data_IF_357126885579
#
_entry.id   IF_357126885579
#
_cell.length_a   1.000
_cell.length_b   1.000
_cell.length_c   1.000
_cell.angle_alpha   90.00
_cell.angle_beta   90.00
_cell.angle_gamma   90.00
#
_symmetry.space_group_name_H-M   'P 1'
#
loop_
_entity.id
_entity.type
_entity.pdbx_description
1 polymer ?
#
# COMPACT_ATOMS: atom_id res chain seq x y z
N UNK A 1 27.70 10.58 -19.53
CA UNK A 1 26.78 9.31 -18.87
C UNK A 1 25.80 9.60 -20.43
N UNK A 2 25.46 8.49 -20.58
CA UNK A 2 24.27 8.55 -21.72
C UNK A 2 23.38 9.32 -21.34
N UNK A 3 22.38 10.16 -22.20
CA UNK A 3 21.36 10.70 -21.61
C UNK A 3 20.15 9.98 -21.71
N UNK A 4 19.06 10.07 -20.59
CA UNK A 4 17.78 9.42 -21.22
C UNK A 4 17.05 9.67 -22.52
N UNK A 5 16.49 8.56 -22.66
CA UNK A 5 15.52 8.60 -24.02
C UNK A 5 14.39 9.24 -23.07
N UNK A 6 13.45 10.19 -24.55
CA UNK A 6 12.51 10.63 -24.05
C UNK A 6 11.47 9.50 -23.01
N UNK A 7 11.19 8.27 -23.42
CA UNK A 7 10.00 7.24 -22.62
C UNK A 7 10.77 7.81 -21.10
N UNK A 8 12.08 7.54 -20.84
CA UNK A 8 12.92 7.32 -19.65
C UNK A 8 12.36 8.71 -19.11
N UNK A 9 12.61 9.84 -19.62
CA UNK A 9 12.39 11.12 -18.81
C UNK A 9 10.56 11.38 -18.64
N UNK A 10 9.81 10.85 -19.26
CA UNK A 10 8.76 10.53 -19.48
C UNK A 10 8.34 9.83 -18.26
N UNK A 11 8.81 8.86 -17.79
CA UNK A 11 9.02 7.89 -16.76
C UNK A 11 9.15 9.00 -15.47
N UNK A 12 9.72 9.35 -15.23
CA UNK A 12 10.84 10.06 -14.25
C UNK A 12 9.64 11.23 -13.97
N UNK A 13 9.51 12.05 -14.84
CA UNK A 13 8.58 12.96 -15.28
C UNK A 13 6.73 12.66 -14.58
N UNK A 14 6.58 11.88 -14.66
CA UNK A 14 5.56 10.58 -13.80
C UNK A 14 5.72 10.40 -12.44
N UNK A 15 7.13 9.93 -12.05
CA UNK A 15 7.30 9.31 -11.09
C UNK A 15 7.43 10.42 -9.89
N UNK A 16 7.94 11.58 -10.32
CA UNK A 16 7.83 12.90 -9.43
C UNK A 16 6.77 13.97 -9.05
N UNK A 17 5.74 13.00 -10.52
CA UNK A 17 4.43 14.03 -10.22
C UNK A 17 3.43 12.97 -9.14
N UNK A 18 3.83 11.70 -8.88
CA UNK A 18 3.09 10.89 -8.40
C UNK A 18 3.60 11.30 -6.91
N UNK A 19 4.87 10.88 -6.59
CA UNK A 19 5.73 10.75 -5.55
C UNK A 19 5.41 12.21 -4.66
N UNK A 20 5.56 13.35 -5.69
CA UNK A 20 5.81 14.41 -4.86
C UNK A 20 4.45 14.83 -4.90
N UNK A 21 3.81 15.72 -5.85
CA UNK A 21 2.51 16.89 -6.37
C UNK A 21 1.64 16.08 -5.83
N UNK A 22 0.88 14.67 -6.14
CA UNK A 22 -0.31 14.34 -5.81
C UNK A 22 -0.12 13.65 -4.49
N UNK A 23 0.55 13.15 -3.86
CA UNK A 23 0.74 13.14 -2.29
C UNK A 23 0.64 14.38 -1.16
N UNK A 24 1.05 15.38 -2.05
CA UNK A 24 1.07 16.70 -1.44
C UNK A 24 -0.64 17.10 -1.33
N UNK A 25 -1.10 16.99 -2.68
CA UNK A 25 -2.83 17.38 -3.49
C UNK A 25 -3.60 16.71 -2.38
N UNK A 26 -3.21 15.21 -2.20
CA UNK A 26 -3.77 13.90 -1.35
C UNK A 26 -3.76 14.59 0.04
N UNK A 27 -2.68 14.99 0.62
CA UNK A 27 -2.55 15.25 2.52
C UNK A 27 -3.14 17.12 2.42
N UNK A 28 -3.14 17.82 1.05
CA UNK A 28 -4.08 18.88 1.41
C UNK A 28 -5.61 18.68 1.59
N UNK A 29 -6.21 17.70 0.98
CA UNK A 29 -7.32 17.17 0.92
C UNK A 29 -7.18 16.59 2.69
N UNK A 30 -6.52 15.82 2.89
CA UNK A 30 -6.45 15.20 4.23
C UNK A 30 -6.62 16.44 5.58
N UNK A 31 -5.60 17.15 5.64
CA UNK A 31 -5.89 18.10 6.29
C UNK A 31 -6.76 18.92 6.20
N UNK A 32 -7.80 19.17 5.35
CA UNK A 32 -9.12 20.25 5.17
C UNK A 32 -10.15 18.70 6.28
N UNK A 33 -10.01 17.48 6.13
CA UNK A 33 -11.06 16.54 7.00
C UNK A 33 -10.60 16.22 7.96
N UNK A 34 -9.36 15.72 8.37
CA UNK A 34 -8.23 15.79 9.84
C UNK A 34 -7.33 17.32 10.12
N UNK A 35 -7.96 17.92 10.04
CA UNK A 35 -7.00 18.69 10.64
C UNK A 35 -5.78 18.52 11.54
N UNK A 36 -4.30 19.04 11.19
CA UNK A 36 -3.11 18.71 11.59
C UNK A 36 -3.22 19.06 13.43
N UNK A 37 -3.65 19.97 14.01
CA UNK A 37 -3.95 19.99 15.71
C UNK A 37 -4.97 19.17 15.83
N UNK A 38 -6.05 18.55 15.48
CA UNK A 38 -6.63 17.67 15.73
C UNK A 38 -6.64 16.39 15.27
N UNK A 39 -5.59 15.99 14.77
CA UNK A 39 -5.33 14.48 14.52
C UNK A 39 -5.02 13.39 14.95
N UNK A 40 -4.46 13.58 16.03
CA UNK A 40 -4.42 12.39 17.33
C UNK A 40 -5.79 12.31 18.10
N UNK A 41 -6.55 13.50 17.94
CA UNK A 41 -8.07 13.14 19.11
C UNK A 41 -9.08 12.68 17.72
N UNK A 42 -8.76 12.85 16.57
CA UNK A 42 -9.27 12.55 15.44
C UNK A 42 -9.70 11.21 15.36
N UNK A 43 -8.21 10.54 15.29
CA UNK A 43 -8.03 9.29 15.19
C UNK A 43 -8.41 8.40 16.73
N UNK A 44 -8.29 9.11 17.57
CA UNK A 44 -8.77 8.39 18.83
C UNK A 44 -9.74 8.53 18.56
N UNK A 45 -11.00 8.96 18.04
CA UNK A 45 -12.36 9.02 18.20
C UNK A 45 -12.94 8.04 17.46
N UNK A 46 -11.75 7.73 16.06
CA UNK A 46 -12.21 6.58 15.10
C UNK A 46 -11.53 5.30 15.26
N UNK A 47 -10.99 5.03 16.59
CA UNK A 47 -9.88 3.75 17.18
C UNK A 47 -10.61 2.57 16.68
N UNK A 48 -12.30 2.32 16.62
CA UNK A 48 -12.87 0.95 17.04
C UNK A 48 -12.94 1.08 15.29
N UNK A 49 -13.27 2.01 14.05
CA UNK A 49 -12.93 1.39 12.62
C UNK A 49 -11.81 1.07 12.13
N UNK A 50 -10.63 2.36 12.70
CA UNK A 50 -9.20 2.09 12.59
C UNK A 50 -8.64 0.31 12.62
N UNK A 51 -9.25 -0.07 14.04
CA UNK A 51 -8.78 -1.40 14.40
C UNK A 51 -9.78 -2.43 13.16
N UNK A 52 -10.33 -2.75 12.56
CA UNK A 52 -11.22 -3.50 12.13
C UNK A 52 -10.52 -3.34 10.82
N UNK A 53 -10.22 -1.78 10.39
CA UNK A 53 -9.15 -1.91 9.04
C UNK A 53 -8.01 -2.72 9.24
N UNK A 54 -7.16 -2.86 10.31
CA UNK A 54 -5.84 -3.34 10.79
C UNK A 54 -6.46 -4.77 10.88
N UNK A 55 -7.46 -5.07 10.83
CA UNK A 55 -7.65 -6.77 11.05
C UNK A 55 -7.59 -7.06 9.76
N UNK A 56 -8.52 -6.41 8.93
CA UNK A 56 -8.94 -6.13 7.39
C UNK A 56 -7.15 -6.50 6.35
N UNK A 57 -6.29 -5.97 6.79
CA UNK A 57 -5.17 -6.10 6.52
C UNK A 57 -5.35 -4.76 5.21
N UNK A 58 -5.85 -3.72 5.75
CA UNK A 58 -6.10 -2.33 4.79
C UNK A 58 -5.05 -1.25 5.34
N UNK A 59 -4.72 -1.59 7.00
CA UNK A 59 -3.52 -0.66 7.33
C UNK A 59 -2.79 -2.06 8.14
N UNK A 60 -1.27 -1.96 7.33
CA UNK A 60 -0.10 -2.73 7.86
C UNK A 60 0.17 -2.03 9.37
N UNK A 61 1.42 -3.09 9.61
CA UNK A 61 1.69 -2.55 11.39
C UNK A 61 2.34 -1.23 11.21
N UNK A 62 3.67 -1.05 10.08
CA UNK A 62 4.21 0.09 10.25
C UNK A 62 3.09 1.50 9.97
N UNK A 63 2.01 1.55 9.55
CA UNK A 63 1.42 2.54 8.91
C UNK A 63 0.47 2.58 10.75
N UNK A 64 0.22 1.88 11.25
CA UNK A 64 -0.45 1.69 12.53
C UNK A 64 0.33 2.12 13.36
N UNK A 65 1.88 2.08 13.71
CA UNK A 65 2.91 3.16 14.45
C UNK A 65 2.44 4.47 14.27
N UNK A 66 2.51 5.04 12.65
CA UNK A 66 2.26 6.30 12.62
C UNK A 66 0.80 6.61 12.87
N UNK A 67 -0.31 6.03 12.88
CA UNK A 67 -1.40 6.30 13.40
C UNK A 67 -0.92 7.00 14.48
N UNK A 68 -0.93 6.33 15.81
CA UNK A 68 -0.51 5.75 17.17
C UNK A 68 0.71 5.25 17.69
N UNK A 69 1.33 6.89 17.59
CA UNK A 69 2.79 6.76 18.24
C UNK A 69 3.10 6.61 19.09
N UNK A 70 3.88 6.26 20.19
CA UNK A 70 4.64 6.29 21.50
C UNK A 70 4.82 7.95 21.66
N UNK A 71 4.12 8.13 23.08
CA UNK A 71 4.37 9.15 23.72
C UNK A 71 6.20 9.40 24.17
N UNK A 72 6.20 10.66 23.77
CA UNK A 72 5.54 11.93 23.31
C UNK A 72 5.29 12.35 22.44
N UNK A 73 5.39 11.29 21.33
CA UNK A 73 5.17 12.02 19.63
C UNK A 73 3.91 12.11 19.70
N UNK A 74 3.32 12.87 18.59
CA UNK A 74 1.82 12.77 17.80
C UNK A 74 1.94 12.45 16.99
N UNK A 75 1.12 12.10 15.89
CA UNK A 75 0.51 11.72 14.55
C UNK A 75 0.75 12.63 13.79
N UNK A 76 1.60 12.88 12.59
CA UNK A 76 1.99 13.94 11.58
C UNK A 76 1.51 13.38 10.22
N UNK A 77 0.65 14.07 9.65
CA UNK A 77 -0.10 14.25 7.97
C UNK A 77 1.09 13.82 7.28
N UNK A 78 2.04 14.63 7.53
CA UNK A 78 3.56 14.36 6.78
C UNK A 78 4.11 13.75 6.53
N UNK A 79 4.30 12.50 7.75
CA UNK A 79 5.22 11.06 7.72
C UNK A 79 3.77 10.19 7.15
N UNK A 80 2.84 10.31 6.43
CA UNK A 80 1.52 9.50 5.91
C UNK A 80 2.10 9.69 4.56
N UNK A 81 2.19 8.17 3.88
CA UNK A 81 2.39 7.37 2.45
C UNK A 81 0.70 8.20 1.83
N UNK A 82 0.89 8.12 0.21
CA UNK A 82 -0.57 8.48 -0.13
C UNK A 82 -1.82 7.19 -0.05
N UNK A 83 -1.24 6.05 0.08
CA UNK A 83 -2.05 4.84 0.26
C UNK A 83 -3.02 5.11 1.81
N UNK A 84 -2.13 5.49 2.44
CA UNK A 84 -2.59 5.54 4.52
C UNK A 84 -3.69 7.13 4.11
N UNK A 85 -3.56 8.20 3.30
CA UNK A 85 -4.41 9.03 3.23
C UNK A 85 -5.38 8.93 2.67
N UNK A 86 -5.51 8.03 1.68
CA UNK A 86 -6.66 7.86 0.63
C UNK A 86 -7.64 6.52 1.73
N UNK A 87 -6.69 5.41 2.52
CA UNK A 87 -7.23 4.74 2.91
C UNK A 87 -8.03 5.24 4.23
N UNK A 88 -7.71 6.05 5.01
CA UNK A 88 -8.41 6.88 6.08
C UNK A 88 -9.49 7.94 5.64
N UNK A 89 -9.55 8.67 4.43
CA UNK A 89 -9.97 9.43 4.05
C UNK A 89 -11.61 8.76 3.77
N UNK A 90 -10.96 7.91 2.54
CA UNK A 90 -12.58 6.68 2.36
C UNK A 90 -13.20 5.76 3.59
N UNK A 91 -12.59 5.55 4.35
CA UNK A 91 -13.53 4.81 5.20
C UNK A 91 -13.71 5.64 6.52
N UNK A 92 -13.34 6.75 7.40
CA UNK A 92 -13.15 8.09 8.09
C UNK A 92 -13.93 9.15 7.64
N UNK A 93 -14.30 9.81 6.53
CA UNK A 93 -15.59 10.69 6.67
C UNK A 93 -16.35 10.18 5.31
N UNK A 94 -17.35 10.96 5.30
CA UNK A 94 -18.42 10.53 4.36
C UNK A 94 -17.93 11.10 2.68
N UNK A 95 -17.22 10.73 2.47
CA UNK A 95 -16.78 10.69 0.94
C UNK A 95 -17.21 9.80 0.25
N UNK A 96 -17.95 9.99 -0.76
CA UNK A 96 -18.53 9.31 -1.80
C UNK A 96 -17.29 8.63 -2.73
N UNK A 97 -17.69 7.11 -2.79
CA UNK A 97 -16.66 6.32 -2.91
C UNK A 97 -17.54 6.71 -5.05
N UNK A 98 -15.97 6.79 -5.49
CA UNK A 98 -16.43 6.54 -7.62
C UNK A 98 -17.70 5.48 -7.58
N UNK A 99 -18.26 5.62 -8.78
CA UNK A 99 -19.40 4.61 -9.29
C UNK A 99 -18.58 3.36 -9.73
N UNK A 100 -17.27 3.51 -10.32
CA UNK A 100 -16.33 2.58 -10.13
C UNK A 100 -15.30 1.25 -9.15
N UNK A 101 -15.79 2.05 -7.79
CA UNK A 101 -14.90 2.22 -6.93
C UNK A 101 -13.42 2.35 -7.34
N UNK A 102 -12.67 1.87 -5.97
CA UNK A 102 -11.35 3.01 -5.44
C UNK A 102 -10.39 1.62 -6.53
N UNK A 103 -10.88 1.18 -7.17
CA UNK A 103 -9.69 0.02 -7.64
C UNK A 103 -9.78 0.07 -9.41
N UNK A 104 -10.49 0.70 -9.95
CA UNK A 104 -10.31 0.78 -11.24
C UNK A 104 -10.45 2.47 -11.70
N UNK A 105 -9.89 2.79 -12.66
CA UNK A 105 -9.94 4.27 -13.54
C UNK A 105 -11.04 4.82 -13.22
N UNK A 106 -11.30 5.78 -13.11
CA UNK A 106 -12.54 7.25 -13.19
C UNK A 106 -12.89 7.20 -14.31
N UNK A 107 -14.19 7.47 -14.69
CA UNK A 107 -14.70 8.36 -15.83
C UNK A 107 -14.18 9.89 -15.84
N UNK A 108 -13.74 10.40 -16.81
CA UNK A 108 -12.78 12.04 -16.90
C UNK A 108 -14.01 12.60 -16.42
N UNK A 109 -15.18 12.99 -16.54
CA UNK A 109 -16.25 13.40 -15.87
C UNK A 109 -16.52 13.44 -14.76
N UNK A 110 -16.20 12.26 -13.99
CA UNK A 110 -16.31 12.06 -12.63
C UNK A 110 -15.09 12.93 -11.61
N UNK A 111 -15.40 14.08 -11.30
CA UNK A 111 -14.62 14.90 -10.42
C UNK A 111 -14.73 14.61 -8.82
N UNK A 112 -15.21 14.32 -8.97
CA UNK A 112 -15.30 13.86 -7.38
C UNK A 112 -14.16 13.90 -6.89
N UNK A 113 -13.87 14.36 -5.21
CA UNK A 113 -12.52 13.69 -4.56
C UNK A 113 -12.20 12.77 -4.39
N UNK A 114 -13.37 11.90 -4.43
CA UNK A 114 -13.36 10.41 -4.56
C UNK A 114 -12.51 9.47 -5.83
N UNK A 115 -13.16 10.39 -6.52
CA UNK A 115 -12.75 9.99 -8.29
C UNK A 115 -11.00 10.23 -8.26
N UNK A 116 -10.78 11.87 -7.91
CA UNK A 116 -9.80 12.12 -7.96
C UNK A 116 -8.32 11.31 -6.73
N UNK A 117 -8.86 10.77 -6.03
CA UNK A 117 -7.85 10.02 -5.21
C UNK A 117 -7.89 8.49 -5.90
N UNK A 118 -9.07 7.95 -6.51
CA UNK A 118 -8.83 7.02 -7.62
C UNK A 118 -7.81 6.88 -8.64
N UNK A 119 -7.78 7.23 -9.28
CA UNK A 119 -7.12 8.62 -9.93
C UNK A 119 -5.71 8.20 -9.89
N UNK A 120 -5.39 8.92 -8.78
CA UNK A 120 -3.62 9.10 -8.07
C UNK A 120 -3.43 7.53 -7.99
N UNK A 121 -4.38 6.84 -7.06
CA UNK A 121 -4.11 5.18 -6.77
C UNK A 121 -3.84 4.22 -8.21
N UNK A 122 -4.68 4.75 -9.06
CA UNK A 122 -4.50 3.70 -10.29
C UNK A 122 -3.29 4.29 -11.24
N UNK A 123 -2.58 5.23 -11.32
CA UNK A 123 -1.53 5.97 -11.73
C UNK A 123 -0.64 5.63 -11.42
N UNK A 124 -0.73 5.49 -9.75
CA UNK A 124 0.43 4.99 -9.18
C UNK A 124 0.75 3.64 -9.13
N UNK A 125 -0.09 2.90 -9.07
CA UNK A 125 0.27 1.22 -9.45
C UNK A 125 0.40 0.81 -10.93
N UNK A 126 -0.26 2.01 -11.99
CA UNK A 126 0.12 1.72 -13.45
C UNK A 126 1.45 1.76 -13.44
N UNK A 127 2.23 3.29 -12.89
CA UNK A 127 3.71 3.08 -12.57
C UNK A 127 4.40 1.61 -12.10
N UNK A 128 3.80 1.24 -11.21
CA UNK A 128 4.57 0.49 -10.01
C UNK A 128 4.89 -1.28 -10.91
N UNK A 129 3.76 -1.09 -12.15
CA UNK A 129 3.72 -2.04 -12.98
C UNK A 129 4.53 -1.95 -14.77
N UNK A 130 4.66 -1.08 -14.66
CA UNK A 130 5.79 -1.11 -15.82
C UNK A 130 7.32 -1.70 -15.85
N UNK A 131 7.20 -2.58 -16.34
CA UNK A 131 8.58 -3.65 -16.43
C UNK A 131 9.58 -2.90 -17.23
N UNK A 132 9.28 -1.31 -17.69
CA UNK A 132 10.86 -1.47 -19.04
C UNK A 132 11.04 0.22 -18.39
N UNK A 133 10.50 0.57 -17.44
CA UNK A 133 10.22 2.04 -16.85
C UNK A 133 10.61 3.25 -18.00
N UNK A 134 9.40 3.06 -18.96
CA UNK A 134 9.55 3.96 -19.98
C UNK A 134 8.08 4.29 -20.25
N UNK A 135 7.82 5.29 -20.60
CA UNK A 135 6.37 5.70 -20.72
C UNK A 135 6.28 6.22 -22.46
N UNK A 136 5.68 6.07 -23.42
CA UNK A 136 5.35 7.14 -24.82
C UNK A 136 4.98 8.28 -24.41
N UNK A 137 5.18 9.39 -25.48
CA UNK A 137 4.35 10.30 -25.39
C UNK A 137 3.25 10.57 -25.77
N UNK A 138 2.44 9.58 -26.03
CA UNK A 138 0.89 9.67 -26.03
C UNK A 138 0.45 9.63 -24.78
N UNK A 139 0.82 8.02 -23.94
CA UNK A 139 0.28 7.83 -22.94
C UNK A 139 0.76 8.56 -21.70
N UNK A 140 2.10 9.55 -21.91
CA UNK A 140 2.58 10.62 -21.24
C UNK A 140 1.46 11.76 -21.13
N UNK A 141 1.18 12.13 -22.11
CA UNK A 141 0.50 13.37 -22.01
C UNK A 141 -0.96 13.02 -21.86
N UNK A 142 -1.37 11.75 -22.01
CA UNK A 142 -3.14 11.48 -21.36
C UNK A 142 -2.63 11.33 -19.87
N UNK A 143 -1.67 10.55 -19.38
CA UNK A 143 -2.03 10.25 -18.00
C UNK A 143 -1.73 11.71 -16.96
N UNK A 144 -0.46 12.40 -18.06
CA UNK A 144 -0.14 13.94 -16.90
C UNK A 144 -1.25 14.78 -16.83
N UNK A 145 -1.98 15.19 -18.07
CA UNK A 145 -3.38 15.59 -17.84
C UNK A 145 -4.40 15.39 -17.04
N UNK A 146 -4.99 14.09 -16.79
CA UNK A 146 -5.91 13.69 -16.08
C UNK A 146 -5.06 13.65 -14.46
N UNK A 147 -3.97 13.06 -14.30
CA UNK A 147 -3.28 13.79 -12.91
C UNK A 147 -3.08 14.73 -12.52
N UNK A 148 -2.88 15.81 -13.44
CA UNK A 148 -2.65 17.22 -12.86
C UNK A 148 -4.15 17.50 -12.71
N UNK A 149 -5.11 17.93 -13.33
CA UNK A 149 -6.40 18.17 -12.95
C UNK A 149 -6.70 17.84 -11.88
N UNK A 150 -6.60 16.34 -11.44
CA UNK A 150 -6.84 15.47 -10.08
C UNK A 150 -6.26 16.53 -8.86
N UNK A 151 -4.68 16.80 -9.25
CA UNK A 151 -3.89 17.13 -8.46
C UNK A 151 -4.35 18.56 -8.57
N UNK A 152 -5.34 19.37 -9.28
CA UNK A 152 -5.41 20.48 -9.02
C UNK A 152 -6.78 20.90 -8.34
N UNK A 153 -7.65 19.93 -8.69
CA UNK A 153 -9.27 19.74 -7.53
C UNK A 153 -8.53 20.12 -6.14
N UNK A 154 -7.65 18.92 -6.20
CA UNK A 154 -7.53 18.55 -4.56
C UNK A 154 -6.57 19.55 -3.75
N UNK A 155 -5.55 19.66 -3.96
CA UNK A 155 -4.40 20.86 -3.88
C UNK A 155 -4.53 22.30 -4.37
N UNK A 156 -5.87 22.89 -5.25
CA UNK A 156 -5.71 23.79 -5.70
C UNK A 156 -4.91 24.49 -7.15
N UNK A 157 -5.43 25.24 -7.72
CA UNK A 157 -4.65 25.58 -8.86
C UNK A 157 -3.02 26.15 -8.84
N UNK A 158 -2.77 26.43 -7.74
CA UNK A 158 -1.56 26.79 -7.66
C UNK A 158 -0.26 25.34 -8.00
N UNK A 159 -0.92 24.16 -7.40
CA UNK A 159 0.15 23.02 -7.91
C UNK A 159 -0.22 22.68 -9.37
N UNK A 160 -1.42 22.90 -9.88
CA UNK A 160 -1.48 23.04 -11.27
C UNK A 160 0.06 23.35 -12.09
N UNK A 161 0.05 24.73 -11.07
CA UNK A 161 0.61 25.58 -11.70
C UNK A 161 2.65 24.88 -11.79
N UNK A 162 2.83 24.40 -10.43
CA UNK A 162 4.03 23.67 -9.87
C UNK A 162 4.04 22.37 -10.96
N UNK A 163 3.18 21.63 -11.48
CA UNK A 163 3.09 20.87 -12.00
C UNK A 163 3.07 21.13 -13.50
N UNK A 164 2.96 21.69 -13.89
CA UNK A 164 3.39 22.52 -15.70
C UNK A 164 5.06 23.12 -15.70
N UNK A 165 5.48 23.36 -14.58
CA UNK A 165 7.01 23.52 -14.06
C UNK A 165 7.63 22.75 -14.11
N UNK A 166 7.24 21.76 -13.87
CA UNK A 166 7.83 20.41 -13.55
C UNK A 166 8.01 19.51 -15.14
N UNK A 167 6.95 19.66 -15.85
CA UNK A 167 6.55 18.71 -17.38
C UNK A 167 7.51 19.58 -18.27
N UNK A 168 8.01 21.23 -17.99
CA UNK A 168 9.02 21.75 -18.34
C UNK A 168 10.15 21.78 -18.03
N UNK A 169 10.83 21.14 -17.35
CA UNK A 169 11.57 21.37 -16.67
C UNK A 169 13.14 20.53 -17.36
N UNK A 170 14.19 20.77 -17.73
CA UNK A 170 15.26 19.98 -18.05
C UNK A 170 15.30 19.54 -17.13
N UNK A 171 15.49 17.85 -16.59
CA UNK A 171 16.41 16.77 -16.33
C UNK A 171 17.62 16.75 -15.93
N UNK A 172 18.29 17.31 -15.13
CA UNK A 172 19.16 18.36 -15.11
C UNK A 172 20.05 16.54 -14.07
N UNK A 173 21.58 16.61 -13.63
CA UNK A 173 22.39 15.62 -13.23
C UNK A 173 21.98 15.24 -12.11
N UNK A 174 21.24 16.37 -10.98
CA UNK A 174 20.88 16.05 -9.45
C UNK A 174 19.22 15.27 -9.39
N UNK A 175 18.33 15.64 -10.78
CA UNK A 175 16.85 15.00 -10.84
C UNK A 175 18.04 13.49 -11.40
N UNK A 176 18.80 13.05 -12.10
CA UNK A 176 19.38 12.01 -12.45
C UNK A 176 19.53 10.94 -11.14
N UNK A 177 20.01 11.29 -9.86
CA UNK A 177 20.78 10.84 -8.84
C UNK A 177 19.00 10.61 -8.27
N UNK A 178 18.18 11.87 -7.51
CA UNK A 178 17.18 11.39 -7.24
C UNK A 178 16.12 10.28 -8.11
N UNK A 179 16.52 10.39 -9.53
CA UNK A 179 15.93 9.11 -10.34
C UNK A 179 16.43 8.05 -9.90
N UNK A 180 18.27 7.91 -9.94
CA UNK A 180 18.53 6.56 -9.77
C UNK A 180 18.09 5.53 -8.23
N UNK A 181 17.88 6.84 -7.00
CA UNK A 181 17.69 6.43 -5.97
C UNK A 181 16.41 5.97 -6.22
N UNK A 182 14.91 6.62 -6.57
CA UNK A 182 13.57 6.23 -7.27
C UNK A 182 13.78 4.94 -7.93
N UNK A 183 14.43 4.64 -8.98
CA UNK A 183 14.06 3.24 -9.64
C UNK A 183 14.64 1.94 -8.64
N UNK A 184 16.40 2.47 -7.80
CA UNK A 184 16.69 1.43 -7.11
C UNK A 184 15.70 1.37 -5.88
N UNK A 185 14.91 2.09 -5.48
CA UNK A 185 14.49 1.56 -4.38
C UNK A 185 13.00 0.90 -4.93
N UNK A 186 12.44 1.49 -6.16
CA UNK A 186 11.15 0.29 -7.00
C UNK A 186 11.76 -1.06 -7.36
N UNK A 187 13.06 -1.06 -7.80
CA UNK A 187 13.75 -2.42 -8.10
C UNK A 187 13.63 -3.02 -6.99
N UNK A 188 14.09 -2.91 -6.14
CA UNK A 188 14.67 -3.37 -4.85
C UNK A 188 13.01 -3.88 -4.17
N UNK A 189 11.86 -3.03 -3.98
CA UNK A 189 10.45 -3.39 -4.25
C UNK A 189 9.97 -4.47 -4.95
N UNK A 190 10.20 -4.76 -6.34
CA UNK A 190 9.87 -5.37 -6.76
C UNK A 190 10.59 -6.77 -6.55
N UNK A 191 11.65 -6.75 -6.41
CA UNK A 191 12.37 -8.58 -6.15
C UNK A 191 11.80 -8.83 -4.56
N UNK A 192 11.78 -8.13 -3.47
CA UNK A 192 10.84 -8.10 -2.67
C UNK A 192 9.47 -8.83 -2.79
N UNK A 193 8.51 -8.14 -4.05
CA UNK A 193 7.07 -8.61 -3.90
C UNK A 193 7.61 -10.11 -4.63
N UNK A 194 8.54 -10.66 -5.44
CA UNK A 194 8.79 -11.69 -6.09
C UNK A 194 9.26 -12.65 -5.43
N UNK A 195 10.39 -12.26 -3.98
CA UNK A 195 10.48 -13.33 -3.52
C UNK A 195 9.38 -13.32 -2.07
N UNK A 196 8.53 -12.33 -2.11
CA UNK A 196 7.33 -13.23 -1.05
C UNK A 196 6.44 -13.59 -1.75
N UNK A 197 5.96 -13.34 -2.99
CA UNK A 197 5.41 -14.79 -3.68
C UNK A 197 5.90 -15.78 -3.99
N UNK A 198 6.99 -16.22 -4.01
CA UNK A 198 7.70 -17.61 -4.36
C UNK A 198 7.81 -18.10 -2.48
N UNK A 199 8.27 -17.42 -1.71
CA UNK A 199 7.68 -17.51 -0.26
C UNK A 199 6.14 -18.37 0.32
N UNK A 200 5.13 -17.66 -0.57
CA UNK A 200 4.09 -17.61 -0.08
C UNK A 200 3.55 -19.23 -0.87
N UNK A 201 4.21 -19.27 -2.05
CA UNK A 201 3.54 -21.38 -2.59
C UNK A 201 4.95 -22.08 -2.14
N UNK A 202 6.01 -21.81 -1.93
CA UNK A 202 6.55 -23.09 -0.62
C UNK A 202 6.10 -23.43 0.94
N UNK A 203 5.04 -21.84 1.40
CA UNK A 203 4.49 -22.09 2.46
C UNK A 203 3.35 -22.92 2.11
N UNK A 204 2.58 -23.02 0.94
CA UNK A 204 1.33 -23.58 0.45
C UNK A 204 1.96 -25.00 0.66
N UNK A 205 2.82 -25.16 0.06
CA UNK A 205 3.27 -26.49 -0.15
C UNK A 205 3.47 -27.37 1.28
N UNK A 206 4.75 -26.96 2.35
CA UNK A 206 4.84 -27.02 3.21
C UNK A 206 3.55 -27.55 4.01
N UNK A 207 2.66 -26.86 4.32
CA UNK A 207 0.88 -26.71 4.41
C UNK A 207 0.39 -28.02 4.26
N UNK A 208 0.68 -28.18 2.88
CA UNK A 208 0.45 -29.67 2.64
C UNK A 208 0.97 -30.75 2.66
N UNK A 209 1.74 -31.20 3.07
CA UNK A 209 2.74 -32.26 3.44
C UNK A 209 2.92 -32.31 4.84
N UNK A 210 2.60 -30.91 5.97
CA UNK A 210 2.30 -30.79 7.32
C UNK A 210 0.51 -31.75 7.83
N UNK A 211 0.00 -31.65 6.74
CA UNK A 211 -1.36 -31.93 7.07
C UNK A 211 -1.16 -33.11 6.43
N UNK A 212 -0.61 -34.23 5.60
CA UNK A 212 -0.23 -35.51 5.43
C UNK A 212 0.48 -36.46 6.58
N UNK A 213 1.88 -35.77 6.93
CA UNK A 213 2.22 -35.87 8.03
C UNK A 213 1.12 -36.08 9.20
N UNK A 214 0.92 -35.02 9.86
CA UNK A 214 -0.33 -35.42 10.58
C UNK A 214 -1.41 -36.63 10.26
N UNK A 215 -1.62 -36.65 9.13
CA UNK A 215 -2.84 -37.79 9.10
C UNK A 215 -2.07 -39.18 9.24
N UNK A 216 -0.92 -40.01 8.66
CA UNK A 216 -0.09 -40.57 9.00
C UNK A 216 0.28 -40.92 10.41
N UNK A 217 0.73 -39.72 11.19
CA UNK A 217 0.71 -39.57 13.14
C UNK A 217 -0.47 -40.01 13.80
N UNK A 218 -1.70 -39.94 12.90
CA UNK A 218 -3.21 -40.10 13.89
C UNK A 218 -3.05 -41.78 13.39
N UNK A 219 -2.77 -42.14 12.06
CA UNK A 219 -2.75 -43.49 11.88
C UNK A 219 -2.10 -44.70 12.68
N UNK A 220 -0.91 -44.35 12.99
CA UNK A 220 0.12 -44.64 13.59
C UNK A 220 -0.36 -44.81 15.22
N UNK A 221 -0.86 -43.77 15.72
CA UNK A 221 -1.23 -43.53 17.20
C UNK A 221 -2.81 -44.66 17.33
N UNK A 222 -3.71 -44.76 16.15
CA UNK A 222 -4.48 -45.31 16.51
C UNK A 222 -4.08 -46.89 16.14
N UNK A 223 -3.04 -47.32 15.20
CA UNK A 223 -3.20 -48.51 15.10
C UNK A 223 -1.58 -49.33 16.55
N UNK A 224 -1.38 -48.21 17.58
CA UNK A 224 -0.67 -48.33 18.65
C UNK A 224 -1.38 -48.45 19.49
N UNK A 225 -2.56 -48.14 20.05
CA UNK A 225 -3.79 -48.45 20.90
C UNK A 225 -4.20 -49.42 20.92
N UNK A 226 -4.13 -50.06 19.81
CA UNK A 226 -4.87 -51.27 19.53
C UNK A 226 -4.15 -52.78 19.67
N UNK A 227 -2.88 -52.60 19.75
CA UNK A 227 -1.53 -53.16 19.68
C UNK A 227 -1.19 -53.60 21.33
N UNK A 228 -1.94 -52.27 21.88
CA UNK A 228 -1.39 -52.59 24.00
C UNK A 228 -2.23 -53.65 24.27
N UNK A 229 -2.02 -54.71 24.93
CA UNK A 229 -2.94 -56.00 25.95
C UNK A 229 -3.36 -54.44 27.26
N UNK A 230 -5.23 -54.82 27.17
CA UNK A 230 -5.83 -54.46 27.95
C UNK A 230 -5.01 -54.42 29.38
N UNK A 231 -4.09 -55.13 29.69
CA UNK A 231 -3.12 -55.34 31.46
C UNK A 231 -2.22 -54.62 31.32
N UNK A 232 -1.76 -53.77 30.27
CA UNK A 232 -1.02 -52.56 30.74
C UNK A 232 -1.81 -51.05 30.89
N UNK A 233 -2.65 -51.27 30.51
CA UNK A 233 -3.72 -49.72 30.68
C UNK A 233 -3.43 -49.32 32.12
N UNK A 234 -3.96 -50.63 32.95
CA UNK A 234 -4.56 -49.98 34.41
C UNK A 234 -3.09 -49.51 35.43
N UNK A 235 -1.66 -49.73 34.89
CA UNK A 235 -0.91 -49.56 35.46
C UNK A 235 -0.30 -48.23 35.91
N UNK A 236 -0.30 -47.28 35.23
CA UNK A 236 -0.14 -45.45 34.70
C UNK A 236 -1.19 -44.66 36.32
N UNK A 237 -2.40 -45.42 36.51
CA UNK A 237 -3.01 -44.47 36.88
C UNK A 237 -3.04 -44.58 38.56
N UNK A 238 -2.60 -45.39 39.15
CA UNK A 238 -2.39 -46.11 40.40
C UNK A 238 -1.57 -45.16 41.84
N UNK A 239 -0.75 -44.30 41.36
CA UNK A 239 0.69 -44.08 42.50
C UNK A 239 0.51 -42.46 42.69
N UNK A 240 -0.72 -41.40 42.33
CA UNK A 240 -1.09 -40.15 42.77
C UNK A 240 -2.35 -40.05 44.18
N UNK A 241 -2.29 -41.55 45.27
CA UNK A 241 -3.14 -41.21 46.20
C UNK A 241 -2.62 -41.87 47.62
N UNK A 242 -1.80 -41.12 48.13
CA UNK A 242 -1.44 -41.02 49.46
C UNK A 242 -0.55 -39.94 50.00
#
# INVERSE_FOLDING_TARGET
>A
MASLSQEEENYVRMSLLLKGFATRAARALFDREFHPSRLDSSLKKAHNKLMDLKKKHVINDSQWKLLFTRFPDVPDSKTFDVTLMIALLRNLTEMSPPLCGYDRLPSVIDTTPGADLARIKHYRNYMAHLNDEKVDSVDFNAHWNDITNAIARLGGPQMKQECDQLKSKLLDQTNHEIMMDIKRSYGEIKDLKESVESLKLSNTEIKESHADVTKELQKIKASQKDTVPWNIRGKQWGLFFF
#
